data_IF_348503702494
#
_entry.id   IF_348503702494
#
_cell.length_a   1.000
_cell.length_b   1.000
_cell.length_c   1.000
_cell.angle_alpha   90.00
_cell.angle_beta   90.00
_cell.angle_gamma   90.00
#
_symmetry.space_group_name_H-M   'P 1'
#
loop_
_entity.id
_entity.type
_entity.pdbx_description
1 polymer ?
#
# COMPACT_ATOMS: atom_id res chain seq x y z
N UNK A 1 9.64 -16.03 54.06
CA UNK A 1 9.28 -14.43 53.48
C UNK A 1 9.73 -15.34 52.03
N UNK A 2 8.23 -15.33 51.58
CA UNK A 2 7.66 -16.09 50.43
C UNK A 2 7.53 -14.03 49.77
N UNK A 3 8.30 -13.76 48.48
CA UNK A 3 7.82 -12.34 47.95
C UNK A 3 6.70 -12.77 46.91
N UNK A 4 5.67 -11.92 47.24
CA UNK A 4 4.74 -12.18 45.98
C UNK A 4 5.26 -11.69 44.43
N UNK A 5 5.37 -12.51 43.30
CA UNK A 5 5.32 -11.77 41.83
C UNK A 5 4.20 -11.23 41.58
N UNK A 6 4.09 -9.94 41.69
CA UNK A 6 3.23 -9.20 41.16
C UNK A 6 3.48 -9.09 39.40
N UNK A 7 1.89 -10.00 39.38
CA UNK A 7 1.83 -10.13 37.73
C UNK A 7 1.53 -8.78 37.03
N UNK A 8 2.36 -8.07 36.94
CA UNK A 8 2.17 -7.02 35.68
C UNK A 8 1.10 -7.50 34.37
N UNK A 9 0.08 -6.87 34.32
CA UNK A 9 -0.79 -6.87 32.93
C UNK A 9 0.00 -7.02 32.00
N UNK A 10 0.28 -8.32 31.04
CA UNK A 10 0.15 -8.23 29.91
C UNK A 10 -0.67 -8.05 28.79
N UNK A 11 0.02 -6.59 28.21
CA UNK A 11 -0.64 -5.60 26.73
C UNK A 11 -0.31 -6.83 25.56
N UNK A 12 -1.34 -7.54 25.04
CA UNK A 12 -0.45 -7.45 23.58
C UNK A 12 -0.37 -6.19 22.63
N UNK A 13 1.00 -6.58 22.70
CA UNK A 13 1.58 -5.72 21.18
C UNK A 13 0.95 -6.51 19.90
N UNK A 14 -0.06 -5.62 19.56
CA UNK A 14 -0.68 -5.66 17.87
C UNK A 14 -0.97 -4.26 17.97
N UNK A 15 -0.51 -3.00 16.98
CA UNK A 15 -1.26 -1.52 16.94
C UNK A 15 -1.21 -1.75 15.50
N UNK A 16 -2.51 -2.35 15.50
CA UNK A 16 -3.59 -1.76 14.53
C UNK A 16 -4.53 -0.51 15.21
N UNK A 17 -4.24 0.56 15.41
CA UNK A 17 -4.69 1.88 15.91
C UNK A 17 -5.41 2.56 14.82
N UNK A 18 -6.45 2.70 14.63
CA UNK A 18 -7.39 3.49 13.86
C UNK A 18 -8.77 4.00 14.84
N UNK A 19 -8.99 5.13 14.66
CA UNK A 19 -10.60 5.71 15.40
C UNK A 19 -11.01 6.18 13.58
N UNK A 20 -12.41 5.77 13.97
CA UNK A 20 -12.81 6.18 12.44
C UNK A 20 -13.74 7.73 13.18
N UNK A 21 -13.49 8.81 12.08
CA UNK A 21 -14.44 9.32 12.20
C UNK A 21 -15.69 8.97 10.94
N UNK A 22 -16.98 8.96 11.43
CA UNK A 22 -18.26 8.86 10.49
C UNK A 22 -18.65 9.86 9.47
N UNK A 23 -19.07 9.59 8.58
CA UNK A 23 -19.15 10.11 7.21
C UNK A 23 -20.75 9.22 6.71
N UNK A 24 -21.53 10.13 6.61
CA UNK A 24 -23.28 9.79 5.83
C UNK A 24 -23.02 9.65 4.06
N UNK A 25 -23.32 8.77 3.64
CA UNK A 25 -23.87 8.20 2.33
C UNK A 25 -25.04 8.95 1.81
N UNK A 26 -24.76 9.91 1.24
CA UNK A 26 -26.01 10.43 0.01
C UNK A 26 -25.45 9.75 -1.43
N UNK A 27 -26.62 8.88 -1.86
CA UNK A 27 -26.67 8.79 -3.54
C UNK A 27 -26.91 9.38 -4.48
N UNK A 28 -26.61 9.13 -5.66
CA UNK A 28 -27.13 9.82 -6.46
C UNK A 28 -28.36 8.95 -7.54
N UNK A 29 -29.29 9.88 -7.09
CA UNK A 29 -30.64 9.69 -8.25
C UNK A 29 -30.79 9.58 -9.76
N UNK A 30 -30.87 9.04 -10.40
CA UNK A 30 -30.50 8.97 -12.04
C UNK A 30 -31.48 9.70 -12.43
N UNK A 31 -31.52 10.55 -13.57
CA UNK A 31 -32.43 11.05 -14.24
C UNK A 31 -31.71 11.26 -15.91
N UNK A 32 -33.14 10.48 -16.39
CA UNK A 32 -32.46 10.00 -18.06
C UNK A 32 -33.00 11.61 -18.54
N UNK A 33 -32.08 12.03 -19.79
CA UNK A 33 -32.80 12.31 -20.78
C UNK A 33 -32.13 11.80 -22.56
N UNK A 34 -32.70 11.40 -23.32
CA UNK A 34 -32.30 10.54 -24.44
C UNK A 34 -33.05 12.01 -25.37
N UNK A 35 -31.72 12.59 -25.90
CA UNK A 35 -32.15 12.86 -27.23
C UNK A 35 -31.41 12.85 -28.36
N UNK A 36 -32.12 11.44 -29.44
CA UNK A 36 -31.20 11.83 -30.61
C UNK A 36 -31.53 12.77 -31.71
N UNK A 37 -30.76 13.48 -32.41
CA UNK A 37 -31.07 13.93 -33.41
C UNK A 37 -30.56 13.29 -35.05
N UNK A 38 -31.41 13.14 -36.04
CA UNK A 38 -31.91 12.29 -36.90
C UNK A 38 -30.59 12.69 -38.02
N UNK A 39 -30.34 11.65 -38.60
CA UNK A 39 -29.84 11.69 -40.08
C UNK A 39 -29.71 12.92 -40.59
N UNK A 40 -28.68 13.10 -41.54
CA UNK A 40 -28.28 13.75 -43.24
C UNK A 40 -27.45 13.64 -43.75
N UNK A 41 -27.39 12.90 -45.02
CA UNK A 41 -26.76 13.14 -46.13
C UNK A 41 -26.08 13.46 -46.60
N UNK A 42 -25.00 13.59 -47.17
CA UNK A 42 -24.09 14.58 -48.44
C UNK A 42 -22.44 14.57 -48.44
N UNK A 43 -22.32 13.31 -49.85
CA UNK A 43 -21.87 14.04 -50.59
C UNK A 43 -20.12 14.57 -50.24
N UNK A 44 -19.11 13.88 -50.82
CA UNK A 44 -17.74 14.13 -51.53
C UNK A 44 -17.43 15.45 -51.90
N UNK A 45 -15.81 15.84 -52.12
CA UNK A 45 -15.05 16.18 -52.59
C UNK A 45 -14.05 16.91 -52.32
N UNK A 46 -12.96 16.17 -52.63
CA UNK A 46 -11.16 16.32 -53.17
C UNK A 46 -10.69 17.68 -52.13
N UNK A 47 -9.42 17.45 -51.62
CA UNK A 47 -7.78 17.92 -51.77
C UNK A 47 -8.39 19.68 -52.32
N UNK A 48 -7.06 20.56 -51.21
CA UNK A 48 -6.49 21.47 -51.63
C UNK A 48 -5.56 21.70 -50.63
N UNK A 49 -4.61 22.34 -50.57
CA UNK A 49 -3.36 23.33 -49.71
C UNK A 49 -3.43 24.53 -50.04
N UNK A 50 -3.04 25.10 -48.90
CA UNK A 50 -3.05 26.53 -48.78
C UNK A 50 -3.05 27.12 -47.22
N UNK A 51 -1.47 28.10 -47.65
CA UNK A 51 -0.70 28.68 -46.35
C UNK A 51 -1.39 29.91 -45.79
N UNK A 52 -1.29 30.11 -44.57
CA UNK A 52 -1.44 31.74 -44.10
C UNK A 52 -2.34 32.91 -43.57
N UNK A 53 -1.44 33.45 -42.25
CA UNK A 53 -1.73 34.89 -42.25
C UNK A 53 -3.18 34.99 -41.26
N UNK A 54 -3.56 35.03 -40.15
CA UNK A 54 -3.08 36.55 -39.76
C UNK A 54 -4.49 37.23 -39.18
N UNK A 55 -4.74 37.68 -38.02
CA UNK A 55 -5.38 38.39 -37.46
C UNK A 55 -6.24 38.14 -35.62
N UNK A 56 -5.55 38.44 -34.94
CA UNK A 56 -6.21 39.84 -34.02
C UNK A 56 -7.40 40.19 -33.91
N UNK A 57 -7.84 39.66 -32.43
CA UNK A 57 -9.06 39.83 -32.12
C UNK A 57 -8.92 39.83 -30.11
N UNK A 58 -8.79 40.98 -29.84
CA UNK A 58 -8.56 41.35 -28.08
C UNK A 58 -10.22 40.99 -27.98
N UNK A 59 -10.02 40.44 -27.21
CA UNK A 59 -11.33 40.49 -26.28
C UNK A 59 -11.08 40.36 -24.63
N UNK A 60 -11.57 41.12 -24.04
CA UNK A 60 -11.68 40.83 -22.41
C UNK A 60 -12.18 40.06 -21.65
N UNK A 61 -11.49 39.24 -20.71
CA UNK A 61 -12.06 38.09 -19.70
C UNK A 61 -12.62 39.25 -18.99
N UNK A 62 -14.12 38.95 -18.23
CA UNK A 62 -14.89 39.28 -17.32
C UNK A 62 -14.41 39.08 -16.11
N UNK A 63 -13.99 39.56 -15.04
CA UNK A 63 -13.34 38.77 -13.71
C UNK A 63 -14.84 38.40 -13.08
N UNK A 64 -15.46 37.40 -13.60
CA UNK A 64 -16.33 36.66 -12.35
C UNK A 64 -15.49 36.65 -10.69
N UNK A 65 -15.58 37.32 -10.09
CA UNK A 65 -15.09 36.93 -8.53
C UNK A 65 -16.08 35.70 -7.88
N UNK A 66 -16.53 35.14 -8.60
CA UNK A 66 -16.50 33.60 -7.69
C UNK A 66 -16.25 33.15 -6.65
N UNK A 67 -16.93 33.73 -5.04
CA UNK A 67 -16.36 33.08 -3.59
C UNK A 67 -16.58 31.54 -4.10
N UNK A 68 -15.27 30.61 -4.27
CA UNK A 68 -15.32 29.42 -4.25
C UNK A 68 -14.43 29.29 -2.98
N UNK A 69 -14.17 29.97 -1.74
CA UNK A 69 -13.31 29.46 -0.56
C UNK A 69 -14.54 29.18 0.39
N UNK A 70 -14.62 27.87 0.33
CA UNK A 70 -14.80 26.94 1.32
C UNK A 70 -15.91 25.32 1.51
N UNK A 71 -14.68 25.10 0.03
CA UNK A 71 -14.49 23.45 0.13
C UNK A 71 -13.50 23.27 1.23
N UNK A 72 -14.20 22.99 2.28
CA UNK A 72 -13.31 22.26 3.14
C UNK A 72 -13.01 20.93 2.73
N UNK A 73 -11.54 20.87 2.30
CA UNK A 73 -10.85 19.73 1.47
C UNK A 73 -10.98 18.69 2.91
N UNK A 74 -12.21 18.51 3.73
CA UNK A 74 -12.48 17.00 4.02
C UNK A 74 -11.44 15.78 3.02
N UNK A 75 -10.56 15.67 3.29
CA UNK A 75 -9.67 15.04 1.99
C UNK A 75 -10.01 13.97 1.75
N UNK A 76 -11.13 13.18 2.75
CA UNK A 76 -11.41 11.72 2.51
C UNK A 76 -10.37 10.60 2.28
N UNK A 77 -9.43 10.90 2.56
CA UNK A 77 -8.17 10.62 3.12
C UNK A 77 -8.24 8.72 3.93
N UNK A 78 -8.80 8.52 3.82
CA UNK A 78 -9.42 7.24 5.03
C UNK A 78 -7.89 7.08 5.20
N UNK A 79 -7.47 6.89 6.47
CA UNK A 79 -6.18 6.45 7.33
C UNK A 79 -5.84 4.87 6.66
N UNK A 80 -4.68 5.01 5.60
CA UNK A 80 -4.67 3.90 4.76
C UNK A 80 -3.72 3.17 5.11
N UNK A 81 -3.60 3.24 7.16
CA UNK A 81 -2.68 2.14 7.67
C UNK A 81 -3.26 1.00 7.68
N UNK A 82 -4.47 0.73 7.44
CA UNK A 82 -5.13 -0.49 7.30
C UNK A 82 -4.85 -1.26 6.45
N UNK A 83 -3.50 -0.90 5.64
CA UNK A 83 -2.86 -2.09 4.53
C UNK A 83 -1.74 -1.96 5.00
N UNK A 84 -1.02 -1.56 6.08
CA UNK A 84 0.61 -1.63 6.56
C UNK A 84 0.84 -2.49 7.50
N UNK A 85 1.68 -3.58 7.18
CA UNK A 85 2.68 -4.13 8.08
C UNK A 85 4.22 -3.56 8.32
N UNK A 86 4.14 -2.91 9.62
CA UNK A 86 4.94 -2.56 10.20
C UNK A 86 6.00 -2.83 11.13
N UNK A 87 6.89 -3.77 10.91
CA UNK A 87 8.13 -4.87 12.36
C UNK A 87 9.30 -4.47 11.95
N UNK A 88 9.49 -4.96 13.22
CA UNK A 88 10.82 -5.22 13.62
C UNK A 88 12.00 -6.24 12.91
N UNK A 89 11.79 -7.72 13.09
CA UNK A 89 11.74 -8.61 12.59
C UNK A 89 10.89 -9.53 11.99
N UNK A 90 11.13 -9.81 10.80
CA UNK A 90 10.14 -10.59 10.08
C UNK A 90 9.80 -12.30 10.85
N UNK A 91 11.10 -12.62 11.34
CA UNK A 91 10.85 -13.98 12.33
C UNK A 91 9.90 -13.88 14.03
N UNK A 92 10.23 -12.76 14.26
CA UNK A 92 8.75 -12.60 15.63
C UNK A 92 8.14 -11.72 15.47
N UNK A 93 8.74 -10.94 14.32
CA UNK A 93 7.07 -9.40 13.66
C UNK A 93 5.81 -10.77 12.87
N UNK A 94 6.47 -11.52 12.06
CA UNK A 94 5.45 -12.03 10.94
C UNK A 94 5.28 -13.53 10.65
N UNK A 95 6.22 -14.06 10.63
CA UNK A 95 6.15 -16.00 11.07
C UNK A 95 5.79 -16.47 12.08
N UNK A 96 5.74 -16.29 13.22
CA UNK A 96 5.74 -16.62 14.63
C UNK A 96 4.16 -16.06 14.83
N UNK A 97 3.84 -14.76 14.36
CA UNK A 97 2.68 -13.81 14.87
C UNK A 97 1.57 -14.09 14.15
N UNK A 98 0.71 -14.81 14.76
CA UNK A 98 -0.58 -15.56 14.16
C UNK A 98 -1.46 -14.59 13.55
N UNK A 99 -1.50 -13.03 14.40
CA UNK A 99 -2.36 -12.24 14.05
C UNK A 99 -1.77 -11.32 12.98
N UNK A 100 -0.52 -10.92 13.00
CA UNK A 100 0.12 -10.42 11.70
C UNK A 100 0.36 -11.64 10.56
N UNK A 101 0.10 -12.76 10.52
CA UNK A 101 -0.27 -13.41 9.48
C UNK A 101 -1.71 -13.25 9.04
N UNK A 102 -2.74 -13.55 9.83
CA UNK A 102 -3.83 -13.48 9.28
C UNK A 102 -4.82 -12.18 9.17
N UNK A 103 -3.86 -10.88 9.33
CA UNK A 103 -3.34 -9.61 8.94
C UNK A 103 -3.41 -9.57 7.29
N UNK A 104 -2.12 -10.27 7.37
CA UNK A 104 -1.07 -10.00 6.04
C UNK A 104 -2.22 -11.28 4.83
N UNK A 105 -2.43 -12.16 5.55
CA UNK A 105 -3.31 -12.85 4.29
C UNK A 105 -4.63 -12.31 3.93
N UNK A 106 -5.26 -11.66 4.64
CA UNK A 106 -6.90 -10.50 5.08
C UNK A 106 -6.59 -9.98 3.69
N UNK A 107 -5.48 -8.84 4.03
CA UNK A 107 -5.36 -7.68 3.28
C UNK A 107 -4.70 -8.30 2.03
N UNK A 108 -4.05 -9.64 1.43
CA UNK A 108 -3.93 -9.57 0.38
C UNK A 108 -5.10 -10.43 -0.56
N UNK A 109 -5.87 -11.26 -0.09
CA UNK A 109 -7.21 -11.43 -0.41
C UNK A 109 -8.09 -10.19 -0.75
N UNK A 110 -8.33 -9.30 0.47
CA UNK A 110 -8.61 -7.90 -0.17
C UNK A 110 -8.35 -7.09 -1.73
N UNK A 111 -6.59 -7.47 -1.59
CA UNK A 111 -6.62 -6.35 -2.57
C UNK A 111 -6.45 -7.56 -4.20
N UNK A 112 -6.47 -8.95 -4.12
CA UNK A 112 -6.75 -9.72 -5.12
C UNK A 112 -8.27 -9.45 -5.40
N UNK A 113 -9.17 -9.62 -4.31
CA UNK A 113 -10.47 -9.08 -4.56
C UNK A 113 -10.97 -7.55 -5.29
N UNK A 114 -10.06 -6.92 -5.25
CA UNK A 114 -10.18 -5.59 -5.56
C UNK A 114 -9.85 -5.26 -6.87
N UNK A 115 -9.02 -5.84 -7.53
CA UNK A 115 -8.46 -6.39 -8.30
C UNK A 115 -9.40 -6.88 -9.73
N UNK A 116 -9.71 -7.85 -9.21
CA UNK A 116 -10.89 -8.80 -9.42
C UNK A 116 -11.91 -7.97 -9.77
N UNK A 117 -12.29 -7.18 -9.47
CA UNK A 117 -13.58 -6.22 -9.20
C UNK A 117 -13.06 -5.17 -10.18
N UNK A 118 -12.11 -4.59 -10.48
CA UNK A 118 -11.77 -3.57 -11.52
C UNK A 118 -11.96 -4.35 -12.84
N UNK A 119 -11.23 -5.02 -13.25
CA UNK A 119 -11.26 -6.02 -13.78
C UNK A 119 -13.24 -6.44 -14.71
N UNK A 120 -13.58 -6.81 -13.82
CA UNK A 120 -15.20 -7.11 -13.89
C UNK A 120 -15.36 -6.06 -14.42
N UNK A 121 -15.73 -5.04 -13.81
CA UNK A 121 -16.06 -3.64 -14.46
C UNK A 121 -15.87 -2.68 -15.52
N UNK A 122 -14.44 -3.42 -15.73
CA UNK A 122 -13.91 -2.95 -17.54
C UNK A 122 -14.34 -4.32 -18.07
N UNK A 123 -14.72 -5.68 -18.10
CA UNK A 123 -15.93 -6.12 -18.64
C UNK A 123 -17.38 -5.73 -18.87
N UNK A 124 -17.31 -5.53 -17.76
CA UNK A 124 -19.02 -4.98 -17.71
C UNK A 124 -18.95 -3.44 -18.84
N UNK A 125 -18.02 -2.76 -18.72
CA UNK A 125 -17.90 -1.33 -19.41
C UNK A 125 -17.65 -1.94 -21.19
N UNK A 126 -16.98 -3.17 -21.03
CA UNK A 126 -16.55 -3.25 -22.93
C UNK A 126 -17.85 -3.82 -23.25
N UNK A 127 -18.61 -5.10 -23.06
CA UNK A 127 -19.28 -5.99 -23.34
C UNK A 127 -21.07 -4.81 -23.79
N UNK A 128 -20.91 -3.97 -22.57
CA UNK A 128 -22.07 -2.91 -22.47
C UNK A 128 -22.14 -2.11 -23.84
N UNK A 129 -20.59 -1.73 -24.23
CA UNK A 129 -20.41 -0.87 -25.48
C UNK A 129 -19.96 -1.60 -26.58
N UNK A 130 -20.33 -2.81 -26.54
CA UNK A 130 -20.28 -4.24 -27.44
C UNK A 130 -21.74 -4.12 -28.37
N UNK A 131 -22.19 -3.86 -27.47
CA UNK A 131 -23.46 -4.37 -28.00
C UNK A 131 -24.89 -3.55 -27.05
N UNK A 132 -25.01 -2.67 -27.84
CA UNK A 132 -26.06 -1.20 -26.62
C UNK A 132 -27.39 -1.80 -26.88
N UNK A 133 -27.60 -2.47 -27.54
CA UNK A 133 -29.20 -3.25 -27.67
C UNK A 133 -29.51 -4.30 -26.37
N UNK A 134 -28.01 -5.10 -26.19
CA UNK A 134 -28.22 -6.13 -25.14
C UNK A 134 -27.75 -5.82 -23.98
N UNK A 135 -27.24 -4.88 -23.36
CA UNK A 135 -26.65 -4.07 -22.34
C UNK A 135 -24.95 -5.10 -22.24
N UNK A 136 -24.95 -4.83 -20.67
CA UNK A 136 -23.69 -5.50 -20.51
C UNK A 136 -24.15 -7.32 -20.39
N UNK A 137 -22.68 -7.61 -20.49
CA UNK A 137 -23.02 -9.29 -19.96
C UNK A 137 -23.71 -9.32 -18.60
N UNK A 138 -24.96 -10.41 -18.36
CA UNK A 138 -24.94 -10.69 -17.05
C UNK A 138 -24.35 -11.24 -16.37
N UNK A 139 -23.46 -12.27 -16.80
CA UNK A 139 -22.85 -13.17 -16.03
C UNK A 139 -21.50 -12.08 -15.47
N UNK A 140 -21.39 -11.04 -16.21
CA UNK A 140 -20.15 -10.45 -15.63
C UNK A 140 -20.63 -9.26 -14.54
N UNK A 141 -22.10 -9.31 -14.46
CA UNK A 141 -22.91 -8.15 -13.23
C UNK A 141 -23.14 -9.14 -12.17
N UNK A 142 -23.44 -10.46 -12.36
CA UNK A 142 -23.33 -11.43 -11.40
C UNK A 142 -21.87 -11.37 -10.45
N UNK A 143 -20.85 -11.59 -11.23
CA UNK A 143 -20.00 -11.76 -10.86
C UNK A 143 -19.72 -10.44 -10.53
N UNK A 144 -19.65 -9.92 -10.51
CA UNK A 144 -19.64 -7.69 -9.84
C UNK A 144 -20.29 -7.92 -8.37
N UNK A 145 -21.59 -8.18 -8.51
CA UNK A 145 -22.06 -8.05 -7.30
C UNK A 145 -22.13 -9.62 -6.23
N UNK A 146 -21.32 -10.49 -6.89
CA UNK A 146 -20.50 -11.35 -5.62
C UNK A 146 -19.47 -10.49 -5.10
N UNK A 147 -18.16 -10.21 -5.69
CA UNK A 147 -17.11 -10.15 -5.31
C UNK A 147 -17.81 -8.55 -4.17
N UNK A 148 -18.59 -7.22 -4.56
CA UNK A 148 -19.12 -6.32 -3.74
C UNK A 148 -19.95 -7.12 -2.83
N UNK A 149 -20.42 -7.86 -2.84
CA UNK A 149 -21.11 -8.44 -1.74
C UNK A 149 -20.09 -8.81 -0.34
N UNK A 150 -18.72 -9.38 -1.11
CA UNK A 150 -17.77 -9.80 -0.30
C UNK A 150 -17.02 -8.55 0.21
N UNK A 151 -16.61 -7.57 -0.52
CA UNK A 151 -15.94 -6.59 0.01
C UNK A 151 -16.58 -5.40 0.58
N UNK A 152 -17.90 -5.38 0.82
CA UNK A 152 -19.24 -4.64 1.72
C UNK A 152 -19.53 -5.30 3.13
N UNK A 153 -18.97 -6.48 3.02
CA UNK A 153 -19.06 -7.56 4.03
C UNK A 153 -18.00 -7.17 5.17
N UNK A 154 -16.71 -7.78 4.20
CA UNK A 154 -15.36 -6.76 5.00
C UNK A 154 -15.26 -5.29 5.72
N UNK A 155 -16.27 -4.09 4.62
CA UNK A 155 -15.86 -3.20 5.28
C UNK A 155 -17.39 -2.44 6.48
N UNK A 156 -18.39 -3.50 6.49
CA UNK A 156 -19.28 -3.66 7.32
C UNK A 156 -18.49 -4.34 8.95
N UNK A 157 -17.69 -5.18 8.61
CA UNK A 157 -17.00 -5.80 9.89
C UNK A 157 -15.97 -4.58 10.16
N UNK A 158 -15.62 -4.14 9.55
CA UNK A 158 -14.59 -3.07 10.10
C UNK A 158 -15.00 -1.77 10.62
N UNK A 159 -16.28 -1.30 10.02
CA UNK A 159 -17.13 -0.11 10.51
C UNK A 159 -17.28 -0.03 11.84
N UNK A 160 -17.75 -1.40 12.09
CA UNK A 160 -19.03 -1.53 13.55
C UNK A 160 -18.32 -1.40 14.74
N UNK A 161 -16.91 -1.37 14.85
CA UNK A 161 -16.82 -1.04 16.38
C UNK A 161 -15.13 -0.43 15.68
N UNK A 162 -14.62 0.50 15.90
CA UNK A 162 -13.59 1.31 16.16
C UNK A 162 -12.53 0.09 16.67
N UNK A 163 -11.42 -0.20 15.90
CA UNK A 163 -10.64 -1.54 16.26
C UNK A 163 -9.85 -1.03 17.16
N UNK A 164 -10.17 -1.57 18.37
CA UNK A 164 -9.83 -1.35 19.59
C UNK A 164 -9.66 -3.47 19.67
N UNK A 165 -8.25 -3.85 19.40
CA UNK A 165 -7.46 -4.79 19.09
C UNK A 165 -7.53 -6.14 20.48
N UNK A 166 -8.77 -6.03 21.31
CA UNK A 166 -8.72 -6.59 22.47
C UNK A 166 -9.02 -8.14 22.39
N UNK A 167 -9.45 -8.37 20.78
CA UNK A 167 -8.76 -10.28 20.37
C UNK A 167 -9.62 -10.20 18.93
N UNK A 168 -8.98 -10.04 17.75
CA UNK A 168 -9.41 -10.77 16.62
C UNK A 168 -9.49 -11.98 17.28
N UNK A 169 -10.92 -12.32 16.61
CA UNK A 169 -11.38 -13.39 16.71
C UNK A 169 -11.30 -14.41 15.15
N UNK A 170 -10.02 -14.63 15.77
CA UNK A 170 -9.06 -14.92 14.18
C UNK A 170 -10.03 -16.01 13.57
N UNK A 171 -11.18 -17.02 13.96
CA UNK A 171 -11.26 -17.79 13.12
C UNK A 171 -12.53 -17.13 12.34
N UNK A 172 -13.13 -15.74 12.35
CA UNK A 172 -13.80 -15.08 11.42
C UNK A 172 -13.43 -14.86 10.46
N UNK A 173 -12.18 -13.75 10.91
CA UNK A 173 -11.28 -13.31 9.85
C UNK A 173 -10.91 -14.25 8.84
N UNK A 174 -10.10 -15.37 9.23
CA UNK A 174 -9.86 -16.97 8.02
C UNK A 174 -11.44 -17.25 7.81
N UNK A 175 -12.29 -17.38 8.27
CA UNK A 175 -13.51 -17.92 6.90
C UNK A 175 -13.79 -16.47 6.19
N UNK A 176 -13.72 -15.25 6.04
CA UNK A 176 -14.28 -14.71 5.09
C UNK A 176 -12.98 -14.76 3.85
N UNK A 177 -11.35 -14.70 4.69
CA UNK A 177 -10.84 -14.96 3.78
C UNK A 177 -10.81 -16.05 2.90
N UNK A 178 -11.14 -17.37 3.84
CA UNK A 178 -10.78 -18.47 2.83
C UNK A 178 -11.98 -18.54 1.94
N UNK A 179 -13.27 -17.95 2.33
CA UNK A 179 -14.63 -17.49 1.15
C UNK A 179 -14.25 -16.98 -0.20
N UNK A 180 -12.85 -15.97 0.34
CA UNK A 180 -12.73 -14.78 -0.89
C UNK A 180 -11.33 -15.47 -2.08
N UNK A 181 -10.89 -16.32 -0.84
CA UNK A 181 -9.71 -16.84 -1.77
C UNK A 181 -10.50 -18.34 -2.66
N UNK A 182 -11.67 -18.87 -2.10
CA UNK A 182 -11.98 -19.73 -3.21
C UNK A 182 -12.83 -19.19 -4.41
N UNK A 183 -14.02 -17.91 -4.10
CA UNK A 183 -14.50 -17.21 -4.93
C UNK A 183 -13.15 -16.65 -6.07
N UNK A 184 -11.68 -16.58 -5.91
CA UNK A 184 -10.86 -16.19 -6.65
C UNK A 184 -10.75 -17.62 -7.68
N UNK A 185 -10.17 -19.25 -7.22
CA UNK A 185 -9.99 -19.90 -7.33
C UNK A 185 -10.79 -20.43 -8.40
N UNK A 186 -12.30 -20.26 -7.78
CA UNK A 186 -13.22 -20.88 -9.00
C UNK A 186 -13.41 -19.78 -10.40
N UNK A 187 -13.05 -18.72 -10.00
CA UNK A 187 -14.06 -17.91 -11.77
C UNK A 187 -12.54 -18.32 -12.45
N UNK A 188 -11.80 -19.29 -12.13
CA UNK A 188 -10.92 -19.66 -13.48
C UNK A 188 -11.40 -20.74 -14.39
N UNK A 189 -12.54 -21.41 -14.02
CA UNK A 189 -13.37 -22.57 -14.85
C UNK A 189 -14.32 -22.33 -15.86
N UNK A 190 -14.53 -20.88 -16.49
CA UNK A 190 -16.10 -21.18 -16.57
C UNK A 190 -15.77 -20.13 -18.16
N UNK A 191 -15.48 -20.93 -19.22
CA UNK A 191 -15.42 -20.26 -20.80
C UNK A 191 -14.58 -20.06 -21.62
N UNK A 192 -13.44 -19.40 -21.01
CA UNK A 192 -12.54 -19.05 -22.29
C UNK A 192 -12.28 -20.03 -22.86
N UNK A 193 -12.62 -19.87 -24.93
CA UNK A 193 -12.21 -21.21 -25.34
C UNK A 193 -11.32 -21.50 -25.76
N UNK A 194 -10.65 -22.61 -25.44
CA UNK A 194 -9.09 -22.76 -25.66
C UNK A 194 -8.52 -22.57 -26.83
N UNK A 195 -7.70 -21.40 -26.72
CA UNK A 195 -7.17 -20.73 -27.85
C UNK A 195 -7.46 -19.32 -28.12
N UNK A 196 -7.84 -18.54 -26.30
CA UNK A 196 -7.91 -16.84 -26.72
C UNK A 196 -6.96 -17.19 -25.46
N UNK A 197 -5.32 -16.50 -25.80
CA UNK A 197 -4.24 -17.00 -25.03
C UNK A 197 -4.27 -16.09 -23.16
N UNK A 198 -4.25 -16.67 -22.26
CA UNK A 198 -3.88 -16.36 -21.09
C UNK A 198 -4.63 -15.58 -20.43
N UNK A 199 -5.73 -15.87 -20.06
CA UNK A 199 -6.62 -15.04 -18.75
C UNK A 199 -5.50 -15.34 -17.87
N UNK A 200 -4.89 -14.50 -17.26
CA UNK A 200 -3.75 -14.73 -15.98
C UNK A 200 -4.40 -15.05 -14.93
N UNK A 201 -4.17 -16.54 -14.73
CA UNK A 201 -4.67 -16.68 -13.55
C UNK A 201 -4.65 -15.95 -12.45
N UNK A 202 -5.61 -15.68 -11.64
CA UNK A 202 -5.50 -15.14 -10.17
C UNK A 202 -3.80 -15.06 -9.64
N UNK A 203 -2.99 -14.15 -9.63
CA UNK A 203 -1.44 -14.73 -9.44
C UNK A 203 -1.40 -13.24 -8.19
N UNK A 204 -0.58 -14.09 -7.39
CA UNK A 204 -0.09 -12.79 -6.32
C UNK A 204 1.18 -12.14 -6.89
N UNK A 205 1.17 -10.98 -6.98
CA UNK A 205 2.50 -9.94 -7.60
C UNK A 205 2.92 -9.54 -5.91
N UNK A 206 4.08 -9.65 -6.02
CA UNK A 206 4.95 -9.41 -5.04
C UNK A 206 6.10 -8.56 -5.36
N UNK A 207 6.70 -7.34 -4.61
CA UNK A 207 7.80 -6.65 -5.62
C UNK A 207 8.14 -6.18 -4.10
N UNK A 208 9.46 -7.23 -3.98
CA UNK A 208 10.47 -7.27 -3.10
C UNK A 208 11.75 -6.00 -3.15
N UNK A 209 12.04 -5.40 -2.28
CA UNK A 209 13.03 -4.24 -2.10
C UNK A 209 13.70 -4.18 -1.24
N UNK A 210 15.26 -5.17 -1.19
CA UNK A 210 16.30 -4.97 -0.53
C UNK A 210 17.37 -3.75 -0.37
N UNK A 211 16.87 -2.82 -0.94
CA UNK A 211 17.53 -1.74 -1.35
C UNK A 211 18.66 -1.23 0.31
N UNK A 212 17.55 -1.28 0.94
CA UNK A 212 18.06 -0.41 2.34
C UNK A 212 19.15 -1.61 2.84
N UNK A 213 19.51 -2.98 2.08
CA UNK A 213 20.67 -3.63 2.45
C UNK A 213 22.23 -3.83 1.62
N UNK A 214 21.79 -2.06 0.67
CA UNK A 214 22.93 -1.85 0.02
C UNK A 214 23.91 -1.60 0.22
N UNK A 215 23.42 -0.81 1.05
CA UNK A 215 24.77 0.84 1.70
C UNK A 215 26.02 0.29 1.93
N UNK A 216 26.57 1.07 1.78
CA UNK A 216 28.13 0.41 1.42
C UNK A 216 28.72 0.75 2.80
N UNK A 217 29.55 -0.30 3.92
CA UNK A 217 30.02 -0.03 4.89
C UNK A 217 31.99 0.50 4.56
N UNK A 218 31.74 2.13 4.61
CA UNK A 218 32.97 2.32 4.35
C UNK A 218 34.44 1.89 5.12
N UNK A 219 33.99 1.21 6.48
CA UNK A 219 34.88 0.69 7.33
C UNK A 219 35.00 -1.15 6.94
N UNK A 220 34.54 -1.19 6.24
CA UNK A 220 34.98 -2.82 5.61
C UNK A 220 35.80 -3.50 4.46
N UNK A 221 36.74 -4.22 5.09
CA UNK A 221 37.94 -4.31 4.04
C UNK A 221 37.50 -4.87 2.98
N UNK A 222 36.17 -5.49 2.30
CA UNK A 222 35.64 -5.95 1.47
C UNK A 222 35.67 -4.94 0.69
N UNK A 223 35.78 -5.42 -0.89
CA UNK A 223 35.89 -4.53 -1.63
C UNK A 223 33.78 -3.79 -2.15
N UNK A 224 33.41 -2.62 -2.36
CA UNK A 224 32.07 -2.30 -2.59
C UNK A 224 31.13 -3.85 -3.49
N UNK A 225 31.90 -4.39 -4.49
CA UNK A 225 30.89 -4.83 -5.23
C UNK A 225 31.18 -6.65 -4.47
N UNK A 226 31.95 -6.82 -3.73
CA UNK A 226 31.65 -7.88 -2.67
C UNK A 226 30.61 -7.86 -1.50
N UNK A 227 30.14 -6.60 -1.27
CA UNK A 227 29.77 -6.14 -0.16
C UNK A 227 28.22 -6.39 -0.81
N UNK A 228 28.03 -5.84 -1.89
CA UNK A 228 26.78 -5.67 -2.93
C UNK A 228 26.81 -7.30 -3.37
N UNK A 229 27.62 -8.22 -3.95
CA UNK A 229 27.12 -9.57 -3.97
C UNK A 229 26.65 -10.55 -2.74
N UNK A 230 27.14 -9.80 -1.48
CA UNK A 230 26.66 -10.65 -0.14
C UNK A 230 25.01 -10.33 0.22
N UNK A 231 25.02 -8.92 -0.14
CA UNK A 231 23.82 -7.88 0.43
C UNK A 231 22.65 -8.77 -0.65
N UNK A 232 23.34 -9.27 -1.93
CA UNK A 232 22.10 -9.66 -2.97
C UNK A 232 21.58 -11.11 -2.65
N UNK A 233 22.45 -11.74 -2.03
CA UNK A 233 22.38 -13.28 -1.55
C UNK A 233 21.49 -13.08 -0.54
N UNK A 234 22.03 -12.42 0.42
CA UNK A 234 20.85 -12.35 1.77
C UNK A 234 20.17 -11.89 1.62
N UNK A 235 19.74 -10.77 0.81
CA UNK A 235 18.08 -10.19 -0.12
C UNK A 235 17.29 -11.78 -0.78
N UNK A 236 17.86 -12.31 -1.69
CA UNK A 236 17.34 -13.64 -2.27
C UNK A 236 17.19 -14.28 -1.20
N UNK A 237 18.04 -14.91 -0.37
CA UNK A 237 17.25 -15.81 0.46
C UNK A 237 15.82 -15.00 2.02
N UNK A 238 15.74 -13.98 2.10
CA UNK A 238 14.79 -13.66 2.58
C UNK A 238 13.79 -13.38 1.79
N UNK A 239 13.72 -12.80 0.67
CA UNK A 239 12.85 -13.24 -0.07
C UNK A 239 11.82 -14.40 -0.22
N UNK A 240 13.24 -15.47 -0.24
CA UNK A 240 12.25 -16.45 -1.12
C UNK A 240 11.92 -17.16 0.76
N UNK A 241 12.25 -16.85 1.42
CA UNK A 241 11.24 -17.16 2.98
C UNK A 241 9.99 -16.25 2.76
N UNK A 242 10.12 -15.39 2.47
CA UNK A 242 8.96 -14.36 2.57
C UNK A 242 7.72 -15.03 1.52
N UNK A 243 8.20 -15.92 0.09
CA UNK A 243 7.37 -16.58 -0.78
C UNK A 243 7.05 -17.27 0.16
N UNK A 244 7.90 -18.42 0.74
CA UNK A 244 7.49 -19.96 1.69
C UNK A 244 6.49 -18.98 2.35
N UNK A 245 6.04 -18.10 3.46
CA UNK A 245 5.30 -18.13 4.25
C UNK A 245 3.79 -17.50 3.24
N UNK A 246 4.29 -16.48 2.04
CA UNK A 246 2.91 -16.11 1.18
C UNK A 246 2.44 -17.34 0.36
N UNK A 247 2.98 -18.55 0.17
CA UNK A 247 2.56 -19.13 -0.51
C UNK A 247 1.55 -20.45 0.20
N UNK A 248 2.13 -20.75 2.14
CA UNK A 248 1.06 -20.79 2.92
C UNK A 248 -0.33 -20.09 3.35
N UNK A 249 -0.02 -18.88 3.26
CA UNK A 249 -1.17 -18.09 3.94
C UNK A 249 -2.05 -17.83 2.30
N UNK A 250 -1.41 -18.14 0.82
CA UNK A 250 -2.36 -18.47 -0.08
C UNK A 250 -2.83 -19.73 -0.36
N UNK A 251 -2.92 -21.03 0.60
CA UNK A 251 -3.25 -21.72 0.06
C UNK A 251 -4.29 -22.37 0.68
N UNK A 252 -5.13 -23.24 0.64
CA UNK A 252 -6.62 -23.64 0.97
C UNK A 252 -6.84 -24.66 1.06
N UNK A 253 -7.27 -25.64 2.06
CA UNK A 253 -7.07 -26.88 2.12
C UNK A 253 -8.25 -27.44 2.41
N UNK A 254 -9.29 -28.30 1.15
CA UNK A 254 -10.53 -28.21 0.97
C UNK A 254 -10.84 -29.63 2.11
N UNK A 255 -11.65 -29.36 3.57
CA UNK A 255 -11.81 -30.26 4.11
C UNK A 255 -12.84 -31.12 3.99
N UNK A 256 -13.48 -31.34 3.14
CA UNK A 256 -15.29 -31.75 2.41
C UNK A 256 -14.76 -33.08 1.75
N UNK A 257 -13.54 -33.49 1.29
CA UNK A 257 -13.39 -34.60 0.33
C UNK A 257 -12.66 -36.01 1.77
N UNK A 258 -13.40 -36.59 2.26
CA UNK A 258 -12.87 -37.78 2.92
C UNK A 258 -12.85 -38.98 2.35
N UNK A 259 -11.73 -38.47 0.98
CA UNK A 259 -11.03 -39.28 -0.11
C UNK A 259 -9.80 -39.23 0.03
N UNK A 260 -9.11 -40.32 0.68
CA UNK A 260 -7.63 -40.18 1.12
C UNK A 260 -7.35 -40.29 0.18
N UNK A 261 -7.26 -39.89 -1.48
CA UNK A 261 -6.13 -39.27 -2.05
C UNK A 261 -6.19 -38.09 -2.05
N UNK A 262 -4.28 -37.87 -2.02
CA UNK A 262 -4.03 -37.11 -2.63
C UNK A 262 -4.28 -35.56 -2.89
N UNK A 263 -4.93 -34.99 -1.97
CA UNK A 263 -5.69 -34.02 -2.21
C UNK A 263 -5.64 -32.37 -3.01
N UNK A 264 -6.37 -32.38 -3.66
CA UNK A 264 -6.32 -30.84 -4.66
C UNK A 264 -6.13 -29.54 -4.04
N UNK A 265 -5.00 -29.62 -3.12
CA UNK A 265 -4.18 -28.18 -2.69
C UNK A 265 -4.45 -27.44 -4.02
N UNK A 266 -5.32 -26.21 -3.53
CA UNK A 266 -5.75 -25.10 -4.52
C UNK A 266 -4.92 -24.02 -4.03
N UNK A 267 -4.34 -23.45 -5.10
CA UNK A 267 -3.19 -22.11 -4.29
C UNK A 267 -3.48 -21.29 -6.01
N UNK A 268 -3.43 -20.23 -5.32
CA UNK A 268 -3.09 -18.78 -5.86
C UNK A 268 -1.46 -19.00 -6.34
N UNK A 269 -1.01 -18.61 -7.40
CA UNK A 269 0.20 -18.45 -7.51
C UNK A 269 0.79 -17.50 -7.38
N UNK A 270 2.26 -17.54 -7.29
CA UNK A 270 2.91 -16.13 -6.71
C UNK A 270 4.28 -15.56 -7.42
N UNK A 271 3.94 -14.55 -8.05
CA UNK A 271 4.80 -14.21 -8.86
C UNK A 271 5.78 -12.99 -7.91
N UNK A 272 6.70 -13.09 -8.46
CA UNK A 272 8.06 -11.98 -7.35
C UNK A 272 9.18 -11.71 -8.36
N UNK A 273 9.53 -10.55 -8.19
CA UNK A 273 10.78 -9.91 -8.71
C UNK A 273 10.79 -9.13 -7.59
N UNK A 274 12.10 -8.64 -7.47
CA UNK A 274 13.47 -7.73 -6.85
C UNK A 274 13.64 -6.34 -8.07
N UNK A 275 12.84 -5.74 -7.13
CA UNK A 275 13.71 -3.92 -7.42
C UNK A 275 14.73 -3.78 -6.52
N UNK A 276 15.68 -2.81 -7.14
CA UNK A 276 16.55 -2.40 -6.40
C UNK A 276 16.32 -0.47 -6.95
N UNK A 277 16.08 -0.21 -5.81
CA UNK A 277 15.96 1.50 -6.45
C UNK A 277 16.96 1.92 -6.10
N UNK A 278 18.32 1.44 -6.20
CA UNK A 278 19.66 2.72 -6.50
C UNK A 278 19.99 2.83 -8.19
N UNK A 279 19.49 2.07 -8.71
CA UNK A 279 19.74 1.77 -10.02
C UNK A 279 18.41 1.77 -11.40
N UNK A 280 17.09 1.40 -10.60
CA UNK A 280 15.58 1.29 -10.48
C UNK A 280 15.72 -0.26 -11.60
N UNK A 281 16.62 -1.13 -11.38
CA UNK A 281 16.96 -2.65 -12.23
C UNK A 281 15.94 -3.76 -11.24
N UNK A 282 15.41 -4.56 -12.68
CA UNK A 282 14.20 -5.62 -11.90
C UNK A 282 15.32 -6.85 -11.65
N UNK A 283 15.23 -7.43 -10.79
CA UNK A 283 16.12 -8.69 -10.79
C UNK A 283 15.51 -9.91 -10.26
N UNK A 284 15.75 -11.11 -10.85
CA UNK A 284 15.24 -12.36 -9.96
C UNK A 284 14.10 -12.81 -10.10
N UNK A 285 13.21 -12.76 -11.12
CA UNK A 285 11.45 -13.12 -11.31
C UNK A 285 11.93 -14.41 -10.85
N UNK A 286 10.02 -14.49 -9.74
CA UNK A 286 10.22 -16.00 -9.53
C UNK A 286 8.73 -16.42 -9.92
N UNK A 287 8.09 -17.29 -9.85
CA UNK A 287 6.91 -17.90 -10.23
C UNK A 287 6.13 -18.15 -11.59
N UNK A 288 6.62 -17.07 -12.53
CA UNK A 288 6.67 -18.38 -14.11
C UNK A 288 8.11 -18.05 -14.83
N UNK A 289 8.01 -18.31 -16.04
CA UNK A 289 8.47 -18.99 -17.13
C UNK A 289 8.19 -17.83 -18.09
N UNK A 290 7.26 -16.89 -18.39
CA UNK A 290 6.98 -15.94 -18.97
C UNK A 290 7.65 -14.71 -18.77
N UNK A 291 8.15 -14.13 -19.97
CA UNK A 291 8.82 -12.57 -19.18
C UNK A 291 7.77 -11.86 -19.26
N UNK A 292 6.66 -11.93 -19.59
CA UNK A 292 5.33 -10.82 -19.90
C UNK A 292 4.95 -10.81 -18.59
N UNK A 293 4.65 -11.83 -18.03
CA UNK A 293 4.05 -11.47 -16.53
C UNK A 293 4.85 -10.92 -15.55
N UNK A 294 6.02 -10.30 -15.74
CA UNK A 294 6.78 -9.49 -14.89
C UNK A 294 6.93 -7.94 -15.60
N UNK A 295 7.04 -6.95 -14.59
CA UNK A 295 7.28 -5.75 -15.32
C UNK A 295 8.75 -5.59 -16.49
N UNK A 296 8.58 -4.64 -16.87
CA UNK A 296 10.02 -3.97 -17.85
C UNK A 296 10.98 -3.50 -17.41
N UNK A 297 10.42 -2.62 -15.94
CA UNK A 297 11.13 -1.96 -15.86
C UNK A 297 10.60 -1.43 -13.59
N UNK A 298 11.39 -0.66 -12.85
CA UNK A 298 10.80 -0.70 -11.76
C UNK A 298 10.04 0.50 -11.81
N UNK A 299 9.47 1.49 -12.84
CA UNK A 299 8.33 2.38 -12.33
C UNK A 299 6.73 1.86 -13.11
N UNK A 300 7.09 0.56 -14.40
CA UNK A 300 6.53 0.19 -14.30
C UNK A 300 6.22 -1.16 -13.22
N UNK A 301 7.05 -1.89 -12.69
CA UNK A 301 6.83 -2.38 -11.45
C UNK A 301 6.00 -1.66 -10.24
N UNK A 302 5.72 -0.72 -10.22
CA UNK A 302 5.01 -0.08 -9.36
C UNK A 302 3.28 0.63 -9.54
N UNK A 303 3.54 0.70 -11.05
CA UNK A 303 2.68 1.95 -11.82
C UNK A 303 1.54 0.48 -12.79
N UNK A 304 2.13 -0.13 -13.25
CA UNK A 304 1.38 -1.12 -14.49
C UNK A 304 1.10 -2.65 -13.95
N UNK A 305 2.18 -3.07 -13.51
CA UNK A 305 2.11 -4.16 -12.72
C UNK A 305 1.79 -4.24 -11.78
N UNK A 306 1.29 -3.24 -10.39
CA UNK A 306 0.30 -3.11 -9.45
C UNK A 306 0.66 -4.25 -8.91
N UNK A 307 1.72 -3.99 -8.21
CA UNK A 307 1.82 -5.26 -6.89
C UNK A 307 1.12 -5.86 -5.94
N UNK A 308 0.25 -6.52 -5.58
CA UNK A 308 -0.59 -7.13 -4.24
C UNK A 308 0.20 -6.51 -2.86
N UNK A 309 1.81 -7.05 -2.94
CA UNK A 309 2.13 -6.59 -1.71
C UNK A 309 3.78 -5.78 -2.14
N UNK A 310 3.96 -4.79 -1.65
CA UNK A 310 5.59 -4.07 -2.05
C UNK A 310 5.57 -4.44 -0.40
N UNK A 311 6.95 -5.50 -0.21
CA UNK A 311 7.65 -5.34 0.92
C UNK A 311 9.05 -4.83 1.37
N UNK A 312 9.58 -3.91 1.77
CA UNK A 312 10.61 -3.32 1.93
C UNK A 312 11.26 -3.33 3.30
N UNK A 313 12.74 -4.34 2.93
CA UNK A 313 13.29 -4.98 4.08
C UNK A 313 13.91 -4.08 5.04
N UNK A 314 14.51 -4.19 5.86
CA UNK A 314 15.70 -3.49 6.62
C UNK A 314 16.94 -3.14 6.32
N UNK A 315 17.69 -2.29 6.55
CA UNK A 315 18.85 -1.89 6.56
C UNK A 315 19.02 -0.46 6.92
N UNK A 316 20.20 0.15 6.16
CA UNK A 316 20.56 1.41 6.75
C UNK A 316 19.31 2.70 5.92
N UNK A 317 18.07 3.31 6.72
CA UNK A 317 17.26 4.08 6.08
C UNK A 317 17.46 4.96 5.20
N UNK A 318 18.66 5.97 5.75
CA UNK A 318 19.17 7.11 5.22
C UNK A 318 19.95 6.31 3.37
N UNK A 319 20.05 5.50 3.49
CA UNK A 319 20.46 4.83 2.17
C UNK A 319 19.17 4.89 1.28
N UNK A 320 18.45 3.75 2.11
CA UNK A 320 16.81 3.65 1.07
C UNK A 320 16.14 4.71 0.94
N UNK A 321 16.14 5.66 1.66
CA UNK A 321 15.38 7.22 1.49
C UNK A 321 15.67 8.12 0.34
N UNK A 322 17.74 7.97 0.48
CA UNK A 322 17.93 8.42 -0.47
C UNK A 322 17.95 7.66 -1.94
N UNK A 323 17.74 6.39 -2.07
CA UNK A 323 17.57 6.19 -3.37
C UNK A 323 15.73 6.21 -3.79
N UNK A 324 15.30 5.91 -3.13
CA UNK A 324 13.63 6.58 -3.26
C UNK A 324 13.55 7.96 -3.78
N UNK A 325 14.56 8.87 -3.56
CA UNK A 325 14.53 10.06 -4.08
C UNK A 325 15.28 10.61 -4.87
N UNK A 326 16.17 9.65 -5.16
CA UNK A 326 17.12 9.93 -6.63
C UNK A 326 16.77 9.18 -7.83
N UNK A 327 15.52 8.02 -7.18
CA UNK A 327 14.83 7.48 -8.35
C UNK A 327 13.87 8.09 -9.06
N UNK A 328 12.94 8.56 -8.33
CA UNK A 328 11.78 9.91 -8.24
C UNK A 328 10.22 8.21 -7.71
N UNK A 329 10.81 7.62 -6.97
CA UNK A 329 9.92 6.42 -6.51
C UNK A 329 9.14 6.62 -5.19
N UNK A 330 9.28 8.23 -4.23
CA UNK A 330 8.63 8.17 -3.56
C UNK A 330 6.96 8.50 -3.80
N UNK A 331 6.61 9.11 -4.79
CA UNK A 331 4.63 9.16 -5.28
C UNK A 331 4.86 7.76 -6.01
N UNK A 332 5.27 7.20 -6.87
CA UNK A 332 4.95 6.25 -7.06
C UNK A 332 4.55 4.79 -5.92
N UNK A 333 5.44 4.78 -5.04
CA UNK A 333 5.02 3.89 -4.22
C UNK A 333 3.76 4.61 -3.05
N UNK A 334 3.93 6.09 -2.99
CA UNK A 334 2.51 6.30 -2.39
C UNK A 334 1.56 5.90 -3.36
N UNK A 335 1.32 5.92 -4.61
CA UNK A 335 0.23 5.75 -5.40
C UNK A 335 0.05 4.50 -5.12
N UNK A 336 0.61 3.47 -5.18
CA UNK A 336 0.80 2.02 -5.68
C UNK A 336 -0.35 1.53 -4.37
N UNK A 337 0.31 1.86 -3.17
CA UNK A 337 -0.50 1.71 -1.85
C UNK A 337 -1.51 2.60 -1.47
N UNK A 338 -1.72 3.62 -1.84
CA UNK A 338 -2.82 4.66 -1.00
C UNK A 338 -3.43 5.26 -2.07
N UNK A 339 -2.97 5.79 -3.33
CA UNK A 339 -3.16 6.31 -4.71
C UNK A 339 -4.84 5.98 -4.74
N UNK A 340 -5.42 6.63 -6.01
CA UNK A 340 -6.53 5.98 -6.68
C UNK A 340 -6.25 4.92 -6.96
N UNK A 341 -7.16 4.10 -6.89
CA UNK A 341 -6.95 2.39 -7.17
C UNK A 341 -5.39 1.65 -6.45
N UNK A 342 -4.92 2.44 -5.64
CA UNK A 342 -3.84 1.73 -4.92
C UNK A 342 -4.42 0.87 -4.04
N UNK A 343 -3.89 -0.74 -4.39
CA UNK A 343 -4.32 -1.94 -3.23
C UNK A 343 -3.34 -2.49 -2.35
N UNK A 344 -1.88 -2.31 -3.21
CA UNK A 344 -0.75 -3.01 -2.79
C UNK A 344 -0.63 -2.62 -0.93
N UNK A 345 -0.57 -3.79 -0.64
CA UNK A 345 -0.04 -4.08 0.92
C UNK A 345 1.09 -3.58 1.39
N UNK A 346 1.86 -2.50 1.99
CA UNK A 346 2.85 -2.24 2.63
C UNK A 346 3.35 -2.99 3.68
N UNK A 347 4.36 -3.82 3.54
CA UNK A 347 5.24 -4.26 4.46
C UNK A 347 6.63 -3.68 4.77
N UNK A 348 6.92 -2.99 6.16
CA UNK A 348 8.02 -2.36 6.08
C UNK A 348 8.34 -3.13 7.35
N UNK A 349 9.99 -3.69 6.77
CA UNK A 349 10.66 -4.16 8.26
C UNK A 349 11.57 -2.98 8.15
N UNK A 350 12.19 -2.71 9.65
CA UNK A 350 12.92 -1.94 9.85
C UNK A 350 13.16 -0.48 9.60
N UNK A 351 14.25 -0.39 8.89
CA UNK A 351 14.08 0.66 7.77
C UNK A 351 13.29 0.85 6.77
N UNK A 352 12.45 -0.07 6.17
CA UNK A 352 11.18 -0.11 5.46
C UNK A 352 10.00 0.75 6.19
N UNK A 353 10.36 0.11 7.80
CA UNK A 353 8.99 0.32 8.31
C UNK A 353 9.33 2.08 9.12
N UNK A 354 10.23 2.63 9.16
CA UNK A 354 10.61 3.84 9.37
C UNK A 354 10.09 4.96 8.13
N UNK A 355 10.88 4.49 6.99
CA UNK A 355 10.08 5.36 5.49
C UNK A 355 9.01 5.57 5.55
N UNK A 356 8.41 4.55 5.57
CA UNK A 356 6.61 4.53 6.37
C UNK A 356 5.98 5.33 6.88
N UNK A 357 7.07 5.81 7.58
CA UNK A 357 6.28 6.94 8.50
C UNK A 357 6.53 8.56 8.16
N UNK A 358 5.78 9.22 8.69
CA UNK A 358 5.81 11.16 8.31
C UNK A 358 7.65 11.26 7.79
N UNK A 359 8.07 11.04 8.43
CA UNK A 359 9.73 11.62 8.62
C UNK A 359 10.26 10.35 8.82
N UNK A 360 11.44 10.37 8.53
CA UNK A 360 12.76 9.28 8.90
C UNK A 360 13.96 9.37 10.01
N UNK A 361 13.43 10.44 10.97
CA UNK A 361 13.89 11.07 12.20
C UNK A 361 14.02 9.94 13.05
N UNK A 362 13.42 9.10 13.23
CA UNK A 362 13.46 8.14 14.21
C UNK A 362 14.62 7.25 14.35
N UNK A 363 14.92 7.32 12.76
CA UNK A 363 16.64 6.49 12.70
C UNK A 363 17.79 7.29 13.26
N UNK A 364 17.56 8.47 13.29
CA UNK A 364 18.79 9.59 14.21
C UNK A 364 18.61 9.39 15.63
N UNK A 365 17.94 8.56 16.26
CA UNK A 365 18.08 8.16 17.43
C UNK A 365 18.96 7.48 18.28
N UNK A 366 19.25 5.69 17.65
CA UNK A 366 19.60 4.93 17.93
C UNK A 366 20.96 5.35 17.24
N UNK A 367 21.37 5.46 16.76
CA UNK A 367 22.93 5.56 15.89
C UNK A 367 23.21 4.53 15.23
N UNK A 368 21.98 3.40 14.53
CA UNK A 368 22.54 1.95 13.92
C UNK A 368 22.34 2.08 12.56
N UNK A 369 21.62 3.42 12.36
CA UNK A 369 22.04 3.85 10.67
C UNK A 369 22.98 5.07 10.30
N UNK A 370 24.07 4.22 9.39
CA UNK A 370 25.01 5.39 9.62
C UNK A 370 24.51 6.49 8.24
N UNK A 371 24.75 7.48 8.33
CA UNK A 371 24.12 9.13 7.89
C UNK A 371 25.58 8.92 6.84
N UNK A 372 26.46 9.02 6.62
CA UNK A 372 27.62 9.14 5.63
C UNK A 372 27.09 8.11 4.90
N UNK A 373 26.77 7.39 4.70
CA UNK A 373 26.61 6.52 2.93
C UNK A 373 26.11 7.15 2.11
N UNK A 374 25.28 8.02 2.43
CA UNK A 374 24.55 8.97 1.89
C UNK A 374 25.94 10.54 1.40
N UNK A 375 25.97 10.75 0.14
CA UNK A 375 26.89 11.66 -0.26
C UNK A 375 26.15 13.38 -0.03
N UNK A 376 26.52 13.91 0.52
CA UNK A 376 25.92 15.35 1.09
C UNK A 376 25.24 15.36 1.75
N UNK A 377 25.10 14.26 2.74
CA UNK A 377 23.99 14.40 3.83
C UNK A 377 24.91 13.51 4.93
N UNK A 378 25.45 13.87 5.50
CA UNK A 378 26.32 13.10 6.17
C UNK A 378 26.61 12.89 7.76
N UNK A 379 25.51 13.94 8.17
CA UNK A 379 25.18 13.90 9.41
C UNK A 379 23.72 13.70 9.88
N UNK A 380 23.56 13.17 11.26
CA UNK A 380 22.03 13.32 11.68
C UNK A 380 20.97 14.38 11.88
N UNK A 381 21.69 15.72 11.41
CA UNK A 381 21.32 16.96 11.23
C UNK A 381 20.49 17.06 10.07
N UNK A 382 21.40 16.38 9.11
CA UNK A 382 20.52 16.21 7.74
C UNK A 382 19.53 15.53 7.27
N UNK A 383 18.92 14.62 8.15
CA UNK A 383 17.68 13.71 8.38
C UNK A 383 16.64 13.86 9.33
N UNK A 384 16.91 15.11 10.36
CA UNK A 384 15.95 15.64 11.34
C UNK A 384 14.47 15.60 10.82
N UNK A 385 14.54 16.47 9.38
CA UNK A 385 13.34 16.72 9.50
C UNK A 385 12.80 16.17 7.51
N UNK A 386 14.01 15.12 7.18
CA UNK A 386 13.30 14.18 5.53
C UNK A 386 12.20 13.93 6.15
N UNK A 387 11.38 14.26 4.94
CA UNK A 387 10.04 13.16 4.95
C UNK A 387 10.35 12.30 4.79
N UNK A 388 9.08 11.11 5.30
CA UNK A 388 9.18 9.65 5.09
C UNK A 388 8.32 9.66 3.75
N UNK A 389 7.53 8.74 3.44
CA UNK A 389 6.43 8.38 2.68
C UNK A 389 5.02 8.92 3.09
N UNK A 390 5.03 9.20 4.48
CA UNK A 390 3.61 9.89 5.06
C UNK A 390 2.98 8.90 4.48
N UNK A 391 3.35 7.26 4.95
CA UNK A 391 2.38 6.03 5.11
C UNK A 391 1.32 6.64 5.80
N UNK A 392 1.52 6.28 7.45
CA UNK A 392 0.64 5.75 8.70
C UNK A 392 0.05 7.35 9.55
N UNK A 393 -0.48 8.12 8.10
CA UNK A 393 -1.07 9.74 8.58
C UNK A 393 -0.94 10.67 9.53
N UNK A 394 0.49 10.77 8.89
CA UNK A 394 1.72 12.03 10.17
C UNK A 394 1.93 11.31 11.36
N UNK A 395 2.03 10.21 11.53
CA UNK A 395 2.98 9.53 11.93
C UNK A 395 4.22 8.92 12.33
N UNK A 396 4.73 8.67 12.88
CA UNK A 396 6.41 8.18 12.79
C UNK A 396 6.61 6.92 13.34
N UNK A 397 7.76 6.21 13.20
CA UNK A 397 7.77 4.82 13.67
C UNK A 397 9.01 4.36 14.42
N UNK A 398 9.20 3.93 15.36
CA UNK A 398 10.63 2.90 16.04
C UNK A 398 10.46 2.17 16.20
N UNK A 399 11.41 0.91 15.39
CA UNK A 399 11.23 -0.19 15.23
C UNK A 399 12.22 -0.69 16.61
N UNK A 400 12.27 -2.09 16.87
CA UNK A 400 12.88 -2.63 17.87
C UNK A 400 13.05 -1.72 18.84
N UNK A 401 12.05 -1.38 19.41
CA UNK A 401 11.91 -1.27 21.14
C UNK A 401 12.22 -2.11 21.93
N UNK A 402 13.09 -1.88 23.26
CA UNK A 402 13.10 -2.39 24.23
C UNK A 402 13.44 -1.42 25.48
N UNK A 403 13.27 -2.09 26.62
CA UNK A 403 12.98 -1.16 28.29
C UNK A 403 13.89 0.06 27.94
N UNK A 404 15.55 -0.64 27.32
CA UNK A 404 16.57 0.86 27.02
C UNK A 404 16.49 1.61 26.67
N UNK A 405 15.38 1.68 25.32
CA UNK A 405 14.91 2.78 24.03
C UNK A 405 13.96 3.82 24.98
N UNK A 406 12.95 3.51 26.26
CA UNK A 406 12.09 3.61 26.62
C UNK A 406 12.41 5.50 27.03
N UNK A 407 13.39 5.83 27.51
CA UNK A 407 14.30 7.44 27.66
C UNK A 407 13.88 7.95 26.96
N UNK A 408 14.70 7.78 26.11
CA UNK A 408 15.29 8.16 24.72
C UNK A 408 13.86 8.44 23.79
N UNK A 409 13.03 7.65 23.67
CA UNK A 409 11.39 7.79 23.02
C UNK A 409 11.10 9.33 23.55
N UNK A 410 10.78 9.05 25.16
CA UNK A 410 9.55 9.96 26.29
C UNK A 410 10.58 10.93 25.43
N UNK A 411 11.61 11.61 25.63
CA UNK A 411 12.77 12.72 25.49
C UNK A 411 12.21 13.52 23.86
N UNK A 412 12.11 12.42 23.55
CA UNK A 412 12.10 13.06 21.59
C UNK A 412 10.45 13.21 21.34
N UNK A 413 9.68 12.56 22.04
CA UNK A 413 8.52 12.79 21.85
C UNK A 413 7.74 14.05 23.15
N UNK A 414 8.36 14.35 24.02
CA UNK A 414 8.51 15.74 24.46
C UNK A 414 8.86 17.01 23.63
N UNK A 415 10.58 17.00 23.71
CA UNK A 415 11.14 18.01 22.25
C UNK A 415 10.34 18.25 21.34
N UNK A 416 9.40 17.41 20.79
CA UNK A 416 8.92 17.33 19.70
C UNK A 416 7.17 17.99 19.81
N UNK A 417 6.62 17.85 20.78
CA UNK A 417 5.45 18.70 21.23
C UNK A 417 5.81 20.27 21.54
N UNK A 418 7.25 20.37 22.51
CA UNK A 418 7.06 21.84 22.40
C UNK A 418 7.54 22.83 21.83
N UNK A 419 8.30 22.24 20.77
CA UNK A 419 8.94 23.01 19.43
C UNK A 419 7.42 23.77 18.47
N UNK A 420 6.70 22.78 18.44
CA UNK A 420 5.26 22.91 18.09
C UNK A 420 4.27 24.39 18.89
N UNK A 421 4.62 24.38 20.41
CA UNK A 421 4.36 25.55 20.80
C UNK A 421 4.66 26.71 20.38
N UNK A 422 5.86 26.44 20.00
CA UNK A 422 6.34 27.97 20.04
C UNK A 422 6.57 28.38 18.31
N UNK A 423 5.94 27.20 17.40
CA UNK A 423 6.11 28.21 15.96
C UNK A 423 4.31 28.50 16.05
N UNK A 424 3.72 27.99 17.06
CA UNK A 424 2.46 28.14 17.08
C UNK A 424 1.60 29.81 17.51
N UNK A 425 3.19 30.26 18.51
CA UNK A 425 2.69 31.21 19.41
C UNK A 425 2.93 32.35 19.01
N UNK A 426 3.39 32.44 17.79
CA UNK A 426 4.01 34.02 17.12
C UNK A 426 3.22 34.58 16.19
N UNK A 427 1.83 33.89 15.85
CA UNK A 427 0.80 34.80 14.76
C UNK A 427 0.03 35.37 15.75
N UNK A 428 0.98 36.70 15.51
CA UNK A 428 0.14 38.37 16.02
C UNK A 428 -1.71 38.02 16.58
N UNK A 429 -1.98 38.31 17.36
CA UNK A 429 -3.43 39.16 17.71
C UNK A 429 -3.74 39.35 16.71
N UNK A 430 -4.75 39.22 16.14
CA UNK A 430 -6.29 39.61 15.36
C UNK A 430 -7.40 39.26 15.66
N UNK A 431 -7.71 39.95 16.82
CA UNK A 431 -9.23 39.30 17.38
C UNK A 431 -10.07 38.93 16.14
N UNK A 432 -10.56 37.48 15.88
CA UNK A 432 -11.59 37.13 15.27
C UNK A 432 -12.25 35.99 15.91
N UNK A 433 -13.27 36.13 17.03
CA UNK A 433 -13.51 35.02 17.46
C UNK A 433 -14.34 33.93 16.59
N UNK A 434 -14.24 33.06 15.83
CA UNK A 434 -14.89 31.96 15.22
C UNK A 434 -14.55 30.44 15.20
N UNK A 435 -14.90 29.45 16.13
CA UNK A 435 -14.62 28.20 16.04
C UNK A 435 -13.74 27.14 16.40
N UNK A 436 -13.79 26.55 17.30
CA UNK A 436 -12.89 25.48 17.66
C UNK A 436 -12.37 24.54 17.26
N UNK A 437 -11.25 24.65 17.52
CA UNK A 437 -9.78 23.82 16.98
C UNK A 437 -9.96 22.28 17.63
N UNK A 438 -9.70 21.29 16.34
CA UNK A 438 -9.72 19.91 16.72
C UNK A 438 -8.09 19.91 16.99
N UNK A 439 -7.53 19.41 18.00
CA UNK A 439 -6.36 18.63 18.36
C UNK A 439 -5.59 17.42 17.39
N UNK A 440 -5.92 17.63 16.23
CA UNK A 440 -5.05 16.56 15.57
C UNK A 440 -3.63 16.19 15.97
N UNK A 441 -3.89 15.32 17.43
CA UNK A 441 -2.72 14.81 17.72
C UNK A 441 -1.95 14.00 17.19
N UNK A 442 -0.94 13.90 16.93
CA UNK A 442 0.81 13.43 15.92
C UNK A 442 1.14 12.22 16.82
N UNK A 443 0.78 11.10 16.59
CA UNK A 443 1.11 9.85 17.10
C UNK A 443 2.63 9.08 16.61
N UNK A 444 3.39 9.07 17.78
CA UNK A 444 4.57 8.14 17.64
C UNK A 444 4.26 6.43 18.08
N UNK A 445 4.68 5.66 16.67
CA UNK A 445 4.54 3.90 17.22
C UNK A 445 5.59 3.23 17.90
N UNK A 446 5.49 2.78 18.83
CA UNK A 446 7.06 1.66 19.00
C UNK A 446 6.43 0.76 19.15
N UNK A 447 7.36 -0.30 18.57
CA UNK A 447 7.49 -2.17 18.23
C UNK A 447 8.42 -2.27 19.01
N UNK A 448 8.08 -2.96 20.35
CA UNK A 448 8.86 -4.18 20.83
C UNK A 448 9.35 -5.10 20.12
N UNK A 449 10.33 -6.01 20.62
CA UNK A 449 10.59 -7.19 20.44
C UNK A 449 10.43 -7.76 21.52
N UNK A 450 9.71 -8.92 21.38
CA UNK A 450 9.03 -10.31 22.76
C UNK A 450 9.94 -11.82 22.34
#
# INVERSE_FOLDING_TARGET
MKAAAAVLPTLPIVICRLLPTASSFVTPEARRSVDCPSSRRGRRRSLSSGAASSADSRSHPRHDDDDDRDRDHDDGRRPWAARALLFSSFDDGVSSNVAARSFLRRSLAEALLRERAIAIEDDVRSSAAFSPCNGPSPHAIDDLERVDGLLLRDDRRRGGRGVVADRPDDGMADSWTTEALRLLLLSRGCGDPPGRGTTTTAALRVLYVPTAMYALDPRSSNSPGRQRQRARADGRKRRDKLLDLLEGLMTIDDDDDDDDDDRHRRRIGVLSTTLDLDDGSLKQPVGSNDASDFPLDGFAALTTWRPHLLYVEGGNTFWLRHCMEKGGYVDAIRDACAGPGGFAVYCGKSAGAIVAGRDVSTATWKGWDDPSVVPGMGTYGDWSDCPGLDLVGGSSFFPHMSDDWLDTVNERMTTTTERRRDDSGNGGLEEASVGRDREEGRHLLALGER
#
